data_IF_194344580373
#
_entry.id   IF_194344580373
#
_cell.length_a   1.000
_cell.length_b   1.000
_cell.length_c   1.000
_cell.angle_alpha   90.00
_cell.angle_beta   90.00
_cell.angle_gamma   90.00
#
_symmetry.space_group_name_H-M   'P 1'
#
loop_
_entity.id
_entity.type
_entity.pdbx_description
1 polymer ?
#
# COMPACT_ATOMS: atom_id res chain seq x y z
N UNK A 1 -31.51 3.76 -53.95
CA UNK A 1 -31.54 2.13 -53.86
C UNK A 1 -31.90 2.10 -52.49
N UNK A 2 -32.39 1.39 -51.75
CA UNK A 2 -32.36 1.12 -50.07
C UNK A 2 -31.44 0.30 -49.44
N UNK A 3 -31.28 0.25 -48.26
CA UNK A 3 -31.47 -1.06 -46.81
C UNK A 3 -29.89 -0.95 -46.59
N UNK A 4 -29.14 -0.42 -45.61
CA UNK A 4 -29.53 -0.73 -43.88
C UNK A 4 -28.55 -2.17 -43.36
N UNK A 5 -27.86 -2.05 -42.80
CA UNK A 5 -27.88 -2.80 -41.52
C UNK A 5 -26.77 -2.47 -40.33
N UNK A 6 -27.32 -1.80 -39.68
CA UNK A 6 -27.49 -1.77 -38.17
C UNK A 6 -26.16 -3.11 -37.70
N UNK A 7 -25.44 -3.14 -36.88
CA UNK A 7 -24.83 -4.10 -36.22
C UNK A 7 -24.28 -3.16 -34.82
N UNK A 8 -24.91 -3.00 -33.54
CA UNK A 8 -24.02 -2.91 -32.35
C UNK A 8 -23.19 -3.53 -32.04
N UNK A 9 -22.10 -2.82 -31.10
CA UNK A 9 -21.37 -3.33 -30.79
C UNK A 9 -20.97 -2.76 -29.19
N UNK A 10 -21.17 -2.87 -28.25
CA UNK A 10 -21.37 -2.35 -26.92
C UNK A 10 -19.29 -2.65 -26.41
N UNK A 11 -19.31 -1.88 -25.61
CA UNK A 11 -18.28 -2.25 -24.32
C UNK A 11 -16.46 -1.52 -24.47
N UNK A 12 -16.21 -0.95 -23.66
CA UNK A 12 -14.45 -0.57 -23.22
C UNK A 12 -14.04 0.78 -23.13
N UNK A 13 -14.26 1.57 -21.82
CA UNK A 13 -13.57 2.38 -21.77
C UNK A 13 -11.74 1.88 -21.33
N UNK A 14 -11.22 3.31 -21.69
CA UNK A 14 -9.94 3.43 -20.73
C UNK A 14 -9.72 4.93 -20.35
N UNK A 15 -9.55 5.40 -19.40
CA UNK A 15 -9.03 6.86 -18.70
C UNK A 15 -7.57 7.18 -18.85
N UNK A 16 -7.68 8.16 -19.55
CA UNK A 16 -6.03 9.21 -19.44
C UNK A 16 -5.37 9.16 -18.06
N UNK A 17 -4.35 8.45 -18.40
CA UNK A 17 -3.31 8.47 -16.81
C UNK A 17 -2.34 9.42 -17.70
N UNK A 18 -2.57 10.43 -16.55
CA UNK A 18 -1.30 11.73 -16.25
C UNK A 18 0.16 11.34 -15.88
N UNK A 19 1.26 10.76 -16.22
CA UNK A 19 2.29 10.93 -15.50
C UNK A 19 2.95 11.96 -15.36
N UNK A 20 3.14 12.64 -14.57
CA UNK A 20 3.50 13.47 -13.25
C UNK A 20 4.58 12.78 -12.50
N UNK A 21 5.85 12.99 -12.13
CA UNK A 21 6.56 11.88 -11.57
C UNK A 21 7.78 12.19 -11.44
N UNK A 22 8.87 13.17 -11.88
CA UNK A 22 10.42 12.93 -11.78
C UNK A 22 11.30 13.33 -10.56
N UNK A 23 10.27 14.16 -9.65
CA UNK A 23 11.36 14.73 -8.66
C UNK A 23 10.65 13.74 -7.36
N UNK A 24 9.99 13.33 -7.37
CA UNK A 24 8.94 12.37 -5.63
C UNK A 24 9.92 11.33 -5.58
N UNK A 25 10.57 10.44 -6.84
CA UNK A 25 11.09 8.78 -6.28
C UNK A 25 12.07 8.70 -5.57
N UNK A 26 13.01 9.26 -5.29
CA UNK A 26 14.10 9.24 -4.25
C UNK A 26 13.50 9.59 -2.79
N UNK A 27 12.39 10.33 -2.61
CA UNK A 27 11.99 10.33 -0.96
C UNK A 27 11.18 9.01 -0.82
N UNK A 28 10.15 8.68 -1.76
CA UNK A 28 9.02 7.13 -2.02
C UNK A 28 9.85 5.95 -1.61
N UNK A 29 11.08 5.53 -2.19
CA UNK A 29 11.44 4.68 -2.51
C UNK A 29 11.85 3.95 -0.99
N UNK A 30 12.35 4.86 -0.19
CA UNK A 30 12.42 5.10 2.09
C UNK A 30 11.53 4.37 2.09
N UNK A 31 10.26 4.69 2.11
CA UNK A 31 8.59 4.18 2.81
C UNK A 31 8.45 2.61 1.80
N UNK A 32 8.40 2.60 0.99
CA UNK A 32 8.43 1.61 -0.34
C UNK A 32 9.01 0.09 0.34
N UNK A 33 8.64 -1.07 0.63
CA UNK A 33 8.76 -2.06 1.20
C UNK A 33 7.72 -3.26 0.34
N UNK A 34 8.70 -3.88 -0.73
CA UNK A 34 7.62 -5.45 -1.46
C UNK A 34 8.17 -6.41 -0.37
N UNK A 35 7.14 -7.35 0.20
CA UNK A 35 6.92 -8.32 1.19
C UNK A 35 6.34 -9.76 0.30
N UNK A 36 6.98 -10.79 0.09
CA UNK A 36 6.36 -11.87 0.11
C UNK A 36 5.36 -12.41 0.42
N UNK A 37 4.52 -13.59 0.12
CA UNK A 37 3.27 -13.79 0.65
C UNK A 37 3.60 -15.17 0.42
N UNK A 38 3.87 -15.77 2.10
CA UNK A 38 3.70 -16.79 2.27
C UNK A 38 3.02 -17.30 3.64
N UNK A 39 3.26 -18.46 3.83
CA UNK A 39 3.01 -19.07 5.16
C UNK A 39 3.14 -18.39 6.45
N UNK A 40 4.49 -17.65 6.42
CA UNK A 40 4.46 -17.08 7.39
C UNK A 40 4.16 -15.59 7.77
N UNK A 41 3.81 -14.80 6.21
CA UNK A 41 3.93 -13.28 5.99
C UNK A 41 2.23 -13.09 5.89
N UNK A 42 1.67 -14.07 5.61
CA UNK A 42 0.11 -14.20 4.65
C UNK A 42 -1.14 -14.07 6.09
N UNK A 43 -1.72 -13.30 5.98
CA UNK A 43 -3.38 -13.54 6.46
C UNK A 43 -4.05 -13.60 5.48
N UNK A 44 -5.64 -13.66 6.02
CA UNK A 44 -6.51 -13.37 5.00
C UNK A 44 -7.31 -12.32 5.67
N UNK A 45 -7.77 -11.45 5.19
CA UNK A 45 -8.84 -10.04 5.26
C UNK A 45 -10.18 -10.33 4.08
N UNK A 46 -11.18 -10.32 4.72
CA UNK A 46 -12.59 -10.40 4.08
C UNK A 46 -12.45 -11.30 2.95
N UNK A 47 -11.87 -12.32 2.90
CA UNK A 47 -11.33 -13.52 1.83
C UNK A 47 -10.29 -13.57 1.07
N UNK A 48 -9.64 -12.40 1.08
CA UNK A 48 -8.69 -11.81 0.21
C UNK A 48 -7.46 -12.33 0.57
N UNK A 49 -6.64 -12.69 0.26
CA UNK A 49 -5.12 -13.10 0.92
C UNK A 49 -4.23 -11.01 1.52
N UNK A 50 -3.36 -11.23 2.43
CA UNK A 50 -3.07 -10.25 2.92
C UNK A 50 -2.45 -10.07 3.31
N UNK A 51 -1.01 -9.52 3.62
CA UNK A 51 0.37 -9.61 4.29
C UNK A 51 -0.30 -9.38 6.08
N UNK A 52 0.13 -9.99 6.89
CA UNK A 52 -0.37 -9.82 8.16
C UNK A 52 0.29 -8.46 9.06
N UNK A 53 -0.79 -8.33 9.94
CA UNK A 53 -1.13 -6.95 10.51
C UNK A 53 0.95 -6.72 10.97
N UNK A 54 1.07 -7.90 11.93
CA UNK A 54 2.48 -8.04 12.54
C UNK A 54 4.03 -7.43 11.65
N UNK A 55 3.26 -8.20 10.04
CA UNK A 55 4.61 -7.79 9.37
C UNK A 55 4.80 -6.54 8.53
N UNK A 56 3.09 -5.91 8.64
CA UNK A 56 3.25 -4.60 8.32
C UNK A 56 4.08 -3.62 9.56
N UNK A 57 3.31 -3.43 10.11
CA UNK A 57 3.29 -3.14 11.39
C UNK A 57 5.36 -3.07 11.64
N UNK A 58 5.72 -3.86 11.87
CA UNK A 58 7.43 -4.10 12.15
C UNK A 58 8.27 -3.58 10.88
N UNK A 59 7.49 -3.78 9.92
CA UNK A 59 8.21 -3.18 8.69
C UNK A 59 8.35 -1.82 8.58
N UNK A 60 7.11 -1.10 9.11
CA UNK A 60 6.89 -0.04 8.93
C UNK A 60 7.68 0.97 9.91
N UNK A 61 7.63 0.39 11.03
CA UNK A 61 8.34 0.79 12.74
C UNK A 61 9.55 1.11 11.90
N UNK A 62 10.32 -0.49 11.41
CA UNK A 62 11.76 -0.52 11.18
C UNK A 62 12.22 0.42 9.96
N UNK A 63 11.41 0.93 9.48
CA UNK A 63 11.95 1.92 8.05
C UNK A 63 11.50 2.97 8.47
N UNK A 64 10.14 3.22 9.14
CA UNK A 64 10.11 4.56 9.91
C UNK A 64 10.94 5.53 10.72
N UNK A 65 12.05 4.34 11.45
CA UNK A 65 13.09 5.00 12.37
C UNK A 65 14.19 5.26 11.28
N UNK A 66 14.62 4.98 10.19
CA UNK A 66 15.31 4.76 9.20
C UNK A 66 15.39 6.33 8.55
N UNK A 67 14.07 6.91 8.35
CA UNK A 67 13.86 8.54 7.99
C UNK A 67 14.63 9.22 8.54
N UNK A 68 15.18 10.33 8.12
CA UNK A 68 16.05 11.55 8.66
C UNK A 68 15.12 12.08 8.96
N UNK A 69 13.52 12.89 8.44
CA UNK A 69 12.81 13.68 8.52
C UNK A 69 12.03 13.18 9.61
N UNK A 70 11.70 12.06 10.06
CA UNK A 70 10.52 11.79 11.25
C UNK A 70 10.74 12.46 12.80
N UNK A 71 11.86 12.63 12.56
CA UNK A 71 12.74 13.79 13.95
C UNK A 71 12.28 13.04 15.56
N UNK A 72 11.47 12.33 15.64
CA UNK A 72 11.13 11.25 16.63
C UNK A 72 11.52 9.65 16.27
N UNK A 73 11.95 9.44 17.39
CA UNK A 73 11.65 7.54 17.90
C UNK A 73 10.46 7.21 17.41
N UNK A 74 9.93 6.24 16.75
CA UNK A 74 8.58 6.09 17.21
C UNK A 74 8.47 4.45 17.59
N UNK A 75 7.35 3.77 18.19
CA UNK A 75 7.90 2.55 18.98
C UNK A 75 6.55 1.76 19.02
N UNK A 76 5.98 0.73 19.17
CA UNK A 76 4.55 0.36 19.15
C UNK A 76 3.71 0.26 17.78
N UNK A 77 4.40 0.16 16.72
CA UNK A 77 3.61 0.24 16.04
C UNK A 77 2.46 -0.95 15.64
N UNK A 78 1.25 0.02 15.24
CA UNK A 78 0.55 -1.15 15.49
C UNK A 78 -0.75 -1.00 14.15
N UNK A 79 -1.09 -2.18 13.58
CA UNK A 79 -1.89 -2.26 12.38
C UNK A 79 -3.09 -3.14 12.40
N UNK A 80 -4.68 -2.14 12.58
CA UNK A 80 -5.70 -2.85 13.32
C UNK A 80 -6.06 -4.02 12.15
N UNK A 81 -5.23 -4.50 11.01
CA UNK A 81 -5.76 -5.62 10.14
C UNK A 81 -4.64 -5.91 9.19
N UNK A 82 -4.70 -6.95 8.92
CA UNK A 82 -3.38 -6.80 7.65
C UNK A 82 -4.10 -6.54 6.17
N UNK A 83 -2.80 -6.20 5.45
CA UNK A 83 -2.66 -5.19 4.41
C UNK A 83 -3.05 -6.34 3.25
N UNK A 84 -4.17 -6.13 2.65
CA UNK A 84 -4.93 -6.55 1.72
C UNK A 84 -4.19 -6.33 0.38
N UNK A 85 -4.23 -7.79 -0.08
CA UNK A 85 -2.55 -7.39 -1.48
C UNK A 85 -3.77 -7.66 -2.71
N UNK A 86 -4.28 -6.41 -2.45
CA UNK A 86 -4.58 -5.53 -3.94
C UNK A 86 -4.27 -3.87 -3.76
N UNK A 87 -3.77 -4.12 -5.01
CA UNK A 87 -3.40 -2.64 -5.64
C UNK A 87 -4.21 -1.35 -4.99
N UNK A 88 -4.09 -0.64 -4.21
CA UNK A 88 -4.91 0.81 -4.02
C UNK A 88 -5.52 0.49 -2.28
N UNK A 89 -5.33 -0.61 -1.94
CA UNK A 89 -5.73 -1.03 -0.75
C UNK A 89 -5.02 -0.10 0.10
N UNK A 90 -6.03 0.42 1.44
CA UNK A 90 -5.41 1.35 1.87
C UNK A 90 -5.31 0.67 3.80
N UNK A 91 -4.54 0.95 4.63
CA UNK A 91 -5.56 0.52 6.31
C UNK A 91 -3.93 1.75 7.07
N UNK A 92 -4.60 2.61 8.08
CA UNK A 92 -3.75 3.28 8.84
C UNK A 92 -3.17 2.50 9.85
N UNK A 93 -1.87 2.41 10.08
CA UNK A 93 -1.41 1.84 11.23
C UNK A 93 -1.27 3.38 12.06
N UNK A 94 -1.25 2.76 13.60
CA UNK A 94 -1.01 3.66 14.59
C UNK A 94 0.60 3.36 15.27
N UNK A 95 1.34 4.50 15.61
CA UNK A 95 2.27 4.52 16.68
C UNK A 95 2.60 5.27 17.37
N UNK A 96 3.64 5.18 18.74
CA UNK A 96 3.82 6.34 19.45
C UNK A 96 5.43 6.94 19.60
N UNK A 97 5.32 8.11 19.62
CA UNK A 97 6.30 8.99 19.44
C UNK A 97 7.08 9.10 21.11
N UNK A 98 7.73 8.89 20.71
CA UNK A 98 9.05 9.24 21.98
C UNK A 98 8.53 10.07 23.39
N UNK A 99 7.80 11.26 22.96
CA UNK A 99 7.20 11.99 23.71
C UNK A 99 5.80 11.88 24.83
N UNK A 100 5.30 10.41 24.17
CA UNK A 100 3.80 10.25 24.53
C UNK A 100 3.21 10.50 23.55
N UNK A 101 3.21 11.04 22.35
CA UNK A 101 1.71 11.49 21.30
C UNK A 101 2.14 9.82 20.23
N UNK A 102 0.58 9.87 20.22
CA UNK A 102 0.57 8.76 18.63
C UNK A 102 0.62 9.76 17.85
N UNK A 103 1.19 8.85 16.45
CA UNK A 103 0.96 9.06 14.95
C UNK A 103 0.52 7.92 14.66
N UNK A 104 -0.04 8.80 13.15
CA UNK A 104 -1.34 7.76 11.85
C UNK A 104 -0.34 7.60 10.87
N UNK A 105 0.02 6.22 10.86
CA UNK A 105 0.81 6.16 9.39
C UNK A 105 0.13 5.45 8.13
N UNK A 106 -0.29 6.03 7.77
CA UNK A 106 -1.50 5.81 6.28
C UNK A 106 0.13 4.85 5.42
N UNK A 107 -1.19 3.76 5.48
CA UNK A 107 -0.10 2.57 4.56
C UNK A 107 -1.12 2.75 3.22
N UNK A 108 -0.65 2.17 2.05
CA UNK A 108 -0.97 1.88 0.55
C UNK A 108 0.01 0.65 -0.26
N UNK A 109 -1.08 -0.22 -0.69
CA UNK A 109 -0.56 -1.23 -1.67
C UNK A 109 -0.48 -0.61 -2.89
N UNK A 110 1.16 -0.51 -3.67
CA UNK A 110 1.06 0.07 -4.82
C UNK A 110 1.31 -0.87 -5.90
N UNK A 111 1.73 -2.01 -5.31
CA UNK A 111 1.23 -3.06 -6.50
C UNK A 111 1.09 -4.60 -5.56
N UNK A 112 0.50 -5.64 -6.40
CA UNK A 112 0.18 -7.14 -5.77
C UNK A 112 0.33 -7.74 -6.89
N UNK A 113 0.92 -9.04 -6.40
CA UNK A 113 0.97 -10.28 -7.65
C UNK A 113 0.58 -11.22 -6.41
N UNK A 114 0.77 -12.24 -7.38
CA UNK A 114 0.04 -13.63 -6.77
C UNK A 114 1.07 -13.89 -5.53
N UNK A 115 2.32 -13.56 -5.16
CA UNK A 115 3.31 -14.23 -4.46
C UNK A 115 4.10 -13.04 -3.50
N UNK A 116 3.72 -12.07 -3.92
CA UNK A 116 4.12 -10.40 -3.24
C UNK A 116 3.48 -9.37 -3.38
N UNK A 117 3.50 -8.49 -2.12
CA UNK A 117 3.19 -7.22 -2.38
C UNK A 117 3.78 -6.43 -2.14
N UNK A 118 4.25 -5.10 -3.06
CA UNK A 118 4.72 -3.67 -2.59
C UNK A 118 3.72 -2.38 -2.47
N UNK A 119 3.94 -2.31 -0.99
CA UNK A 119 3.21 -1.04 -0.27
C UNK A 119 4.14 -0.47 -0.08
N UNK A 120 3.59 1.09 0.77
CA UNK A 120 4.86 1.88 0.91
C UNK A 120 3.45 2.71 2.28
N UNK A 121 4.01 3.25 3.54
CA UNK A 121 3.94 4.58 3.96
C UNK A 121 3.69 5.87 3.88
N UNK A 122 2.76 6.66 3.92
CA UNK A 122 2.66 7.95 3.68
C UNK A 122 3.26 9.17 4.90
N UNK A 123 3.42 10.08 4.65
CA UNK A 123 3.44 11.32 6.04
C UNK A 123 2.71 11.67 6.50
#
# INVERSE_FOLDING_TARGET
MQRSKFLVGVVGGVTAVTVLGGLGTHLLAGTESTSRLDEYSTASVDGHRALAATIVAGRTESKYHALPWVGAKLSGVSCPTGLTAVAEATLTCTGEKSDGGTVEIPVRVIRADANSVTWKFER
#
